data_IF_018177367237
#
_entry.id   IF_018177367237
#
_cell.length_a   1.000
_cell.length_b   1.000
_cell.length_c   1.000
_cell.angle_alpha   90.00
_cell.angle_beta   90.00
_cell.angle_gamma   90.00
#
_symmetry.space_group_name_H-M   'P 1'
#
loop_
_entity.id
_entity.type
_entity.pdbx_description
1 polymer ?
#
# COMPACT_ATOMS: atom_id res chain seq x y z
N UNK A 1 -13.00 -12.08 -17.39
CA UNK A 1 -13.80 -12.79 -16.61
C UNK A 1 -14.71 -13.54 -17.04
N UNK A 2 -14.81 -14.83 -16.89
CA UNK A 2 -15.95 -15.92 -17.52
C UNK A 2 -16.88 -16.27 -16.36
N UNK A 3 -17.99 -16.36 -16.60
CA UNK A 3 -18.56 -17.20 -15.23
C UNK A 3 -18.98 -18.92 -15.80
N UNK A 4 -18.54 -19.50 -14.75
CA UNK A 4 -18.59 -20.73 -15.23
C UNK A 4 -19.67 -21.42 -14.54
N UNK A 5 -20.32 -20.61 -13.79
CA UNK A 5 -21.84 -21.09 -13.03
C UNK A 5 -23.60 -20.50 -13.90
N UNK A 6 -23.05 -19.36 -14.75
CA UNK A 6 -23.82 -18.27 -15.63
C UNK A 6 -24.67 -17.48 -14.61
N UNK A 7 -24.69 -17.60 -13.27
CA UNK A 7 -25.48 -16.98 -12.62
C UNK A 7 -24.63 -15.09 -12.21
N UNK A 8 -25.93 -14.24 -12.05
CA UNK A 8 -25.57 -13.01 -12.02
C UNK A 8 -25.13 -12.57 -10.50
N UNK A 9 -25.24 -13.89 -9.53
CA UNK A 9 -24.66 -13.33 -8.17
C UNK A 9 -23.37 -13.33 -8.08
N UNK A 10 -22.61 -14.34 -8.76
CA UNK A 10 -20.85 -14.41 -9.34
C UNK A 10 -20.91 -13.31 -9.61
N UNK A 11 -21.17 -11.98 -10.66
CA UNK A 11 -20.98 -10.75 -10.76
C UNK A 11 -20.62 -9.98 -9.83
N UNK A 12 -21.94 -9.67 -8.51
CA UNK A 12 -21.60 -8.93 -7.80
C UNK A 12 -20.79 -9.52 -6.04
N UNK A 13 -20.47 -10.98 -6.40
CA UNK A 13 -19.45 -11.52 -5.61
C UNK A 13 -18.04 -10.88 -6.49
N UNK A 14 -17.79 -11.21 -7.49
CA UNK A 14 -17.00 -10.54 -8.20
C UNK A 14 -16.57 -9.09 -7.95
N UNK A 15 -17.33 -8.25 -8.13
CA UNK A 15 -17.64 -6.82 -7.72
C UNK A 15 -16.49 -6.36 -6.42
N UNK A 16 -17.70 -7.15 -4.97
CA UNK A 16 -17.19 -7.01 -3.86
C UNK A 16 -16.02 -7.52 -3.88
N UNK A 17 -15.09 -8.56 -4.17
CA UNK A 17 -13.39 -8.86 -4.20
C UNK A 17 -12.90 -7.97 -4.79
N UNK A 18 -13.41 -7.61 -6.10
CA UNK A 18 -12.17 -6.08 -7.01
C UNK A 18 -12.12 -4.93 -5.94
N UNK A 19 -13.35 -4.85 -5.13
CA UNK A 19 -12.73 -3.54 -4.35
C UNK A 19 -12.38 -3.68 -2.70
N UNK A 20 -12.95 -4.90 -2.95
CA UNK A 20 -11.34 -5.49 -1.66
C UNK A 20 -9.70 -5.52 -1.92
N UNK A 21 -9.66 -5.70 -2.82
CA UNK A 21 -8.41 -6.23 -3.78
C UNK A 21 -7.65 -4.17 -3.66
N UNK A 22 -8.61 -3.70 -3.98
CA UNK A 22 -8.25 -2.11 -5.22
C UNK A 22 -8.07 -1.55 -3.44
N UNK A 23 -8.71 -1.32 -2.54
CA UNK A 23 -8.70 -0.88 -1.07
C UNK A 23 -7.13 -1.91 -0.45
N UNK A 24 -6.63 -3.13 -0.48
CA UNK A 24 -5.30 -3.81 -0.06
C UNK A 24 -4.87 -2.49 -0.65
N UNK A 25 -4.82 -2.81 -2.11
CA UNK A 25 -3.77 -2.37 -3.08
C UNK A 25 -3.12 -1.00 -2.56
N UNK A 26 -4.25 -0.01 -2.43
CA UNK A 26 -4.23 1.65 -1.87
C UNK A 26 -3.26 1.22 -0.75
N UNK A 27 -3.82 0.26 0.51
CA UNK A 27 -2.56 -0.06 1.83
C UNK A 27 -1.46 -0.13 1.22
N UNK A 28 -0.65 -1.16 0.38
CA UNK A 28 0.25 -1.68 0.42
C UNK A 28 1.17 -0.39 -0.28
N UNK A 29 0.42 0.15 -0.84
CA UNK A 29 0.85 1.57 -2.06
C UNK A 29 1.18 2.57 -0.81
N UNK A 30 0.90 3.11 -0.16
CA UNK A 30 0.71 3.84 0.66
C UNK A 30 1.84 3.57 1.54
N UNK A 31 2.11 2.08 2.02
CA UNK A 31 3.03 1.65 2.86
C UNK A 31 4.39 1.83 2.27
N UNK A 32 4.46 1.51 1.24
CA UNK A 32 5.67 1.62 0.62
C UNK A 32 5.86 2.86 0.02
N UNK A 33 5.41 3.89 -0.24
CA UNK A 33 5.61 4.97 -0.56
C UNK A 33 5.94 6.09 0.51
N UNK A 34 5.71 5.70 1.92
CA UNK A 34 5.94 6.18 3.10
C UNK A 34 7.21 5.74 3.80
N UNK A 35 7.65 4.33 3.60
CA UNK A 35 9.21 3.91 3.73
C UNK A 35 10.36 4.89 3.05
N UNK A 36 9.86 4.32 2.20
CA UNK A 36 10.95 4.92 0.89
C UNK A 36 11.16 6.10 0.80
N UNK A 37 9.89 7.52 1.04
CA UNK A 37 10.01 8.77 1.89
C UNK A 37 10.68 8.84 2.37
N UNK A 38 10.87 7.89 3.80
CA UNK A 38 11.71 8.27 4.98
C UNK A 38 13.13 8.02 4.82
N UNK A 39 13.60 6.48 4.01
CA UNK A 39 14.83 6.65 3.35
C UNK A 39 15.11 7.85 2.64
N UNK A 40 14.92 8.14 2.20
CA UNK A 40 14.84 9.69 1.70
C UNK A 40 15.22 10.58 1.85
N UNK A 41 14.61 11.26 2.86
CA UNK A 41 14.39 12.42 3.84
C UNK A 41 15.61 11.84 4.97
N UNK A 42 15.78 10.61 5.35
CA UNK A 42 17.12 10.21 6.29
C UNK A 42 18.32 10.64 5.58
N UNK A 43 18.24 9.90 4.64
CA UNK A 43 19.78 9.97 3.34
C UNK A 43 20.01 11.60 3.45
N UNK A 44 18.86 12.57 2.97
CA UNK A 44 18.64 14.00 2.59
C UNK A 44 19.25 14.41 3.80
N UNK A 45 18.82 14.24 4.80
CA UNK A 45 19.54 14.95 6.29
C UNK A 45 20.36 14.80 6.72
N UNK A 46 21.31 13.55 6.41
CA UNK A 46 22.14 12.89 6.77
C UNK A 46 23.82 14.02 5.86
N UNK A 47 23.04 13.99 4.57
CA UNK A 47 24.09 14.84 3.74
C UNK A 47 23.83 16.59 4.28
N UNK A 48 22.72 16.71 4.68
CA UNK A 48 22.84 18.18 4.97
C UNK A 48 23.59 18.56 5.92
N UNK A 49 23.39 17.99 6.93
CA UNK A 49 24.32 18.25 8.04
C UNK A 49 25.26 17.77 7.98
N UNK A 50 26.16 17.32 7.21
CA UNK A 50 27.36 16.27 7.14
C UNK A 50 27.47 14.91 7.91
N UNK A 51 26.83 14.49 8.33
CA UNK A 51 26.63 13.28 9.32
C UNK A 51 27.10 11.59 8.71
N UNK A 52 27.70 11.28 9.03
CA UNK A 52 27.94 9.79 8.35
C UNK A 52 26.76 8.89 7.67
N UNK A 53 26.82 8.26 6.46
CA UNK A 53 25.52 7.89 5.42
C UNK A 53 24.88 6.92 7.13
N UNK A 54 24.02 6.62 7.06
CA UNK A 54 22.88 6.17 8.25
C UNK A 54 22.97 4.36 7.10
N UNK A 55 23.09 4.54 6.28
CA UNK A 55 23.05 3.03 5.18
C UNK A 55 23.35 3.17 4.24
N UNK A 56 24.42 1.85 3.76
CA UNK A 56 24.86 1.98 2.36
C UNK A 56 23.93 1.56 1.10
N UNK A 57 24.25 1.77 -0.28
CA UNK A 57 22.64 1.31 -1.32
C UNK A 57 22.84 0.21 -1.40
N UNK A 58 23.67 -0.87 -0.47
CA UNK A 58 23.08 -2.20 -0.57
C UNK A 58 22.29 -2.26 0.22
N UNK A 59 22.24 -2.18 1.43
CA UNK A 59 21.40 -1.93 2.06
C UNK A 59 19.99 -1.48 2.20
N UNK A 60 19.96 -0.04 1.42
CA UNK A 60 19.11 0.61 1.04
C UNK A 60 18.12 -0.52 -0.10
N UNK A 61 18.99 -1.47 -1.33
CA UNK A 61 18.45 -2.36 -1.88
C UNK A 61 17.58 -3.36 -1.15
N UNK A 62 18.52 -3.75 0.24
CA UNK A 62 18.22 -4.89 0.71
C UNK A 62 16.66 -4.72 1.46
N UNK A 63 16.53 -3.14 1.68
CA UNK A 63 15.28 -2.89 2.50
C UNK A 63 14.12 -2.61 1.53
N UNK A 64 14.43 -2.12 0.26
CA UNK A 64 13.65 -2.03 -0.72
C UNK A 64 12.66 -3.11 -1.29
N UNK A 65 13.57 -4.14 -1.47
CA UNK A 65 13.44 -5.29 -2.17
C UNK A 65 12.55 -6.78 -1.24
N UNK A 66 13.56 -6.81 -0.04
CA UNK A 66 13.42 -7.99 0.67
C UNK A 66 12.44 -7.37 1.75
N UNK A 67 12.54 -6.64 2.50
CA UNK A 67 12.27 -5.63 4.06
C UNK A 67 11.05 -5.42 3.81
N UNK A 68 10.80 -4.56 2.92
CA UNK A 68 9.49 -3.59 2.62
C UNK A 68 8.16 -4.65 1.32
N UNK A 69 8.80 -5.54 0.39
CA UNK A 69 7.82 -6.53 0.42
C UNK A 69 7.17 -7.41 1.05
N UNK A 70 7.36 -7.80 2.25
CA UNK A 70 6.86 -8.59 3.21
C UNK A 70 5.73 -8.12 3.77
N UNK A 71 6.11 -6.80 4.61
CA UNK A 71 4.75 -6.37 4.97
C UNK A 71 4.15 -5.65 3.95
N UNK A 72 4.29 -5.23 2.38
CA UNK A 72 3.55 -4.89 1.49
C UNK A 72 2.46 -6.04 0.97
N UNK A 73 2.81 -7.39 0.92
CA UNK A 73 2.26 -8.21 0.36
C UNK A 73 1.38 -8.61 1.25
N UNK A 74 1.72 -8.74 3.03
CA UNK A 74 0.56 -8.85 4.20
C UNK A 74 -0.40 -8.14 3.94
N UNK A 75 -0.28 -6.56 3.76
CA UNK A 75 -1.47 -5.52 3.58
C UNK A 75 -2.25 -5.80 2.19
N UNK A 76 -1.46 -6.58 1.49
CA UNK A 76 -1.81 -7.08 -0.22
C UNK A 76 -3.18 -7.93 0.55
N UNK A 77 -3.03 -8.07 1.04
CA UNK A 77 -3.60 -10.04 0.91
C UNK A 77 -4.50 -10.23 2.25
N UNK A 78 -5.02 -8.77 3.35
CA UNK A 78 -5.72 -8.20 4.48
C UNK A 78 -6.98 -8.96 4.30
N UNK A 79 -7.96 -9.15 5.26
CA UNK A 79 -8.92 -9.57 4.87
C UNK A 79 -9.51 -7.65 4.74
N UNK A 80 -10.75 -8.40 3.59
CA UNK A 80 -11.58 -7.37 2.98
C UNK A 80 -12.44 -6.33 4.03
N UNK A 81 -12.73 -5.22 4.08
CA UNK A 81 -13.91 -4.58 4.84
C UNK A 81 -15.22 -5.41 4.21
N UNK A 82 -16.07 -5.71 4.79
CA UNK A 82 -17.24 -6.38 5.37
C UNK A 82 -18.29 -5.94 4.58
N UNK A 83 -18.43 -4.22 5.17
CA UNK A 83 -18.92 -2.90 4.34
C UNK A 83 -18.77 -2.40 2.93
N UNK A 84 -17.99 -3.29 2.35
CA UNK A 84 -17.44 -2.63 1.09
C UNK A 84 -18.34 -2.12 0.08
N UNK A 85 -19.77 -2.78 0.03
CA UNK A 85 -20.55 -2.62 -0.84
C UNK A 85 -21.43 -1.49 -0.34
N UNK A 86 -21.40 -1.41 0.92
CA UNK A 86 -22.21 -0.25 1.26
C UNK A 86 -21.65 1.43 1.11
N UNK A 87 -20.60 1.21 0.36
CA UNK A 87 -19.62 2.63 0.14
C UNK A 87 -20.13 2.96 -1.49
N UNK A 88 -20.16 3.98 -1.88
CA UNK A 88 -20.59 4.64 -3.15
C UNK A 88 -19.54 3.98 -4.31
N UNK A 89 -19.53 3.23 -5.10
CA UNK A 89 -18.13 3.10 -6.18
C UNK A 89 -17.51 4.29 -6.63
N UNK A 90 -16.27 3.87 -6.41
CA UNK A 90 -15.34 4.91 -6.65
C UNK A 90 -15.21 5.49 -8.06
N UNK A 91 -15.08 6.80 -7.56
CA UNK A 91 -15.14 7.83 -9.12
C UNK A 91 -13.90 7.35 -9.86
N UNK A 92 -12.91 6.85 -11.18
CA UNK A 92 -12.53 6.73 -11.70
C UNK A 92 -10.84 8.08 -11.78
N UNK A 93 -11.75 9.25 -11.66
CA UNK A 93 -11.05 10.32 -12.04
C UNK A 93 -10.54 10.86 -10.74
N UNK A 94 -11.06 10.47 -9.62
CA UNK A 94 -10.23 10.86 -8.41
C UNK A 94 -9.01 10.50 -8.31
N UNK A 95 -8.03 11.22 -8.10
CA UNK A 95 -7.12 11.09 -7.69
C UNK A 95 -7.04 10.20 -5.98
N UNK A 96 -6.58 8.62 -5.73
CA UNK A 96 -6.59 7.97 -5.03
C UNK A 96 -5.23 9.04 -4.16
N UNK A 97 -5.04 9.97 -3.59
CA UNK A 97 -3.22 10.57 -3.48
C UNK A 97 -3.20 9.57 -1.56
N UNK A 98 -2.73 9.72 -1.41
CA UNK A 98 -2.18 8.67 0.03
C UNK A 98 -2.69 10.16 0.90
N UNK A 99 -3.27 10.69 1.60
CA UNK A 99 -3.82 11.61 2.83
C UNK A 99 -4.85 10.99 3.41
N UNK A 100 -4.38 10.22 3.90
CA UNK A 100 -5.45 9.52 5.58
C UNK A 100 -4.51 9.04 6.28
N UNK A 101 -4.85 9.76 7.25
CA UNK A 101 -4.13 9.86 9.00
C UNK A 101 -3.96 8.59 9.49
N UNK A 102 -3.40 7.83 8.43
CA UNK A 102 -2.63 6.49 8.78
C UNK A 102 -1.28 6.25 8.89
N UNK A 103 -0.74 7.50 8.61
CA UNK A 103 0.94 8.40 8.38
C UNK A 103 1.45 8.05 10.07
N UNK A 104 0.66 8.01 10.90
CA UNK A 104 1.32 7.91 12.53
C UNK A 104 1.96 6.72 12.85
N UNK A 105 1.09 5.94 13.06
CA UNK A 105 1.03 4.43 13.47
C UNK A 105 2.43 3.53 12.64
N UNK A 106 2.09 3.60 11.17
CA UNK A 106 2.88 3.11 10.11
C UNK A 106 4.40 3.84 9.53
N UNK A 107 4.75 4.91 10.22
CA UNK A 107 5.96 5.46 10.58
C UNK A 107 6.81 4.28 11.31
N UNK A 108 6.19 3.64 12.26
CA UNK A 108 6.98 3.40 13.21
C UNK A 108 7.05 1.59 13.01
N UNK A 109 6.76 1.47 11.96
CA UNK A 109 6.63 0.11 11.54
C UNK A 109 8.05 -0.11 10.23
N UNK A 110 8.07 0.74 9.61
CA UNK A 110 9.67 1.40 8.81
C UNK A 110 10.57 1.92 10.38
#
# INVERSE_FOLDING_TARGET
MILTDDNFTTIVAAIREGRNIYNNIKKSVVFLLSCNLGEIVAILASVLFFWPMPLLPTQILWINLITDTFPAIALGVDPGDKDVMKKKPRDAKRVSLPVEPLFVPLLADC
#
